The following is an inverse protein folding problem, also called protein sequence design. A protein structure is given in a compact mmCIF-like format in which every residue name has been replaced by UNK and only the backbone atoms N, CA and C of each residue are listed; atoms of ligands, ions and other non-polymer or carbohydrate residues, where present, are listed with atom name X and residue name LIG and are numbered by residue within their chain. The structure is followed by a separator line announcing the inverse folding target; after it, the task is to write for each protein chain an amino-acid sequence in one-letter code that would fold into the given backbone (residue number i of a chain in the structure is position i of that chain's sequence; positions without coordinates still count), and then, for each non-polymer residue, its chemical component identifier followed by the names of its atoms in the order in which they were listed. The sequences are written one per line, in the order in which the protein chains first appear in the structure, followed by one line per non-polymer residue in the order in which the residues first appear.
data_IF_533321115329
#
_entry.id   IF_533321115329
#
_cell.length_a   1.000
_cell.length_b   1.000
_cell.length_c   1.000
_cell.angle_alpha   90.00
_cell.angle_beta   90.00
_cell.angle_gamma   90.00
#
_symmetry.space_group_name_H-M   'P 1'
#
loop_
_entity.id
_entity.type
_entity.pdbx_description
1 polymer ?
#
# COMPACT_ATOMS: atom_id res chain seq x y z
N UNK A 1 19.13 3.85 15.02
CA UNK A 1 18.43 2.78 13.92
C UNK A 1 18.51 1.34 14.42
N UNK A 2 18.88 0.95 15.35
CA UNK A 2 19.09 -0.50 15.68
C UNK A 2 18.04 -1.10 16.74
N UNK A 3 17.12 -0.17 17.01
CA UNK A 3 15.29 -0.01 17.59
C UNK A 3 15.02 -0.48 16.61
N UNK A 4 14.85 -0.29 14.99
CA UNK A 4 14.02 -0.87 14.36
C UNK A 4 14.20 -1.82 13.52
N UNK A 5 15.17 -2.30 13.62
CA UNK A 5 15.90 -3.85 13.39
C UNK A 5 14.61 -5.09 12.90
N UNK A 6 13.96 -4.85 14.31
CA UNK A 6 12.50 -6.02 14.13
C UNK A 6 11.35 -5.76 12.86
N UNK A 7 11.60 -4.79 12.51
CA UNK A 7 10.63 -3.97 11.57
C UNK A 7 11.26 -4.13 9.91
N UNK A 8 12.17 -3.60 10.28
CA UNK A 8 13.22 -3.51 8.94
C UNK A 8 13.51 -5.08 8.59
N UNK A 9 13.53 -6.25 9.41
CA UNK A 9 13.90 -7.30 9.06
C UNK A 9 12.61 -7.89 8.47
N UNK A 10 11.49 -7.72 8.87
CA UNK A 10 10.06 -8.16 7.80
C UNK A 10 9.75 -7.32 6.86
N UNK A 11 10.72 -6.15 6.28
CA UNK A 11 10.21 -5.49 4.81
C UNK A 11 11.10 -6.44 4.27
N UNK A 12 10.14 -6.81 2.70
CA UNK A 12 10.63 -7.23 1.39
C UNK A 12 11.82 -6.95 1.17
N UNK A 13 12.48 -5.39 1.52
CA UNK A 13 13.14 -4.63 0.82
C UNK A 13 14.40 -5.14 1.51
N UNK A 14 14.26 -5.89 2.81
CA UNK A 14 15.83 -5.87 3.04
C UNK A 14 15.81 -7.58 3.16
N UNK A 15 15.17 -8.36 2.33
CA UNK A 15 14.98 -9.66 2.78
C UNK A 15 16.52 -10.48 2.29
N UNK A 16 16.98 -11.28 3.03
CA UNK A 16 18.08 -11.79 3.06
C UNK A 16 19.24 -10.92 3.02
N UNK A 17 18.96 -10.06 4.12
CA UNK A 17 20.56 -9.33 4.47
C UNK A 17 19.84 -9.87 6.22
N UNK A 18 21.90 -9.52 6.72
CA UNK A 18 22.22 -9.22 8.34
C UNK A 18 21.87 -7.94 8.64
N UNK A 19 21.75 -8.12 10.08
CA UNK A 19 21.89 -6.63 11.01
C UNK A 19 22.62 -5.94 10.61
N UNK A 20 24.25 -6.34 10.12
CA UNK A 20 25.35 -5.18 10.17
C UNK A 20 24.84 -5.22 8.76
N UNK A 21 24.48 -6.12 7.96
CA UNK A 21 24.06 -5.02 6.73
C UNK A 21 23.64 -4.23 6.52
N UNK A 22 22.15 -4.54 7.29
CA UNK A 22 21.32 -3.44 7.13
C UNK A 22 21.59 -2.28 7.98
N UNK A 23 22.53 -2.59 8.89
CA UNK A 23 22.93 -0.90 9.99
C UNK A 23 23.69 -0.04 8.49
N UNK A 24 24.75 -0.95 8.25
CA UNK A 24 25.65 -0.27 7.10
C UNK A 24 24.51 0.10 6.01
N UNK A 25 24.35 -0.44 5.32
CA UNK A 25 23.14 0.13 4.16
C UNK A 25 22.37 1.56 4.47
N UNK A 26 21.71 1.54 5.77
CA UNK A 26 21.16 2.65 6.32
C UNK A 26 22.47 4.10 6.81
N UNK A 27 23.22 3.78 6.77
CA UNK A 27 24.00 4.35 6.68
C UNK A 27 24.58 4.86 5.69
N UNK A 28 24.51 4.18 4.60
CA UNK A 28 24.90 4.50 3.13
C UNK A 28 23.77 5.02 2.67
N UNK A 29 23.04 5.35 2.60
CA UNK A 29 21.59 5.46 1.95
C UNK A 29 20.93 7.15 2.86
N UNK A 30 22.23 7.27 3.45
CA UNK A 30 21.74 8.74 4.77
C UNK A 30 20.24 8.59 5.31
N UNK A 31 20.26 7.36 6.10
CA UNK A 31 18.71 6.96 6.65
C UNK A 31 18.25 8.22 7.67
N UNK A 32 17.22 8.46 7.71
CA UNK A 32 17.14 9.14 8.84
C UNK A 32 15.46 8.90 9.01
N UNK A 33 15.05 9.12 10.60
CA UNK A 33 13.84 9.03 11.31
C UNK A 33 12.81 10.23 11.37
N UNK A 34 11.80 10.21 11.10
CA UNK A 34 10.87 11.23 11.17
C UNK A 34 9.73 10.72 11.91
N UNK A 35 9.31 11.31 12.75
CA UNK A 35 7.71 11.46 13.30
C UNK A 35 7.02 11.91 13.22
N UNK A 36 5.68 11.98 13.39
CA UNK A 36 4.56 13.21 13.27
C UNK A 36 3.49 12.87 13.95
N UNK A 37 2.24 13.57 14.16
CA UNK A 37 0.81 13.14 14.69
C UNK A 37 0.17 12.91 13.70
N UNK A 38 -0.98 11.70 14.01
CA UNK A 38 -2.09 11.76 12.52
C UNK A 38 -2.50 12.94 12.28
N UNK A 39 -3.07 12.89 10.76
CA UNK A 39 -3.30 13.78 9.65
C UNK A 39 -2.24 14.80 9.34
N UNK A 40 -0.75 14.82 9.80
CA UNK A 40 -0.32 14.88 8.93
C UNK A 40 0.52 15.06 7.49
N UNK A 41 0.90 15.47 6.59
CA UNK A 41 1.38 15.32 5.39
C UNK A 41 3.11 14.93 5.75
N UNK A 42 3.40 14.44 4.65
CA UNK A 42 4.60 13.46 4.88
C UNK A 42 5.37 14.28 3.68
N UNK A 43 4.66 13.61 2.76
CA UNK A 43 4.95 14.33 0.99
C UNK A 43 3.67 15.00 0.71
N UNK A 44 3.54 15.95 0.03
CA UNK A 44 2.82 16.45 -0.91
C UNK A 44 2.82 16.67 -2.52
N UNK A 45 1.74 16.68 -3.32
CA UNK A 45 1.45 16.68 -4.38
C UNK A 45 1.97 17.64 -4.74
N UNK A 46 2.50 18.00 -6.06
CA UNK A 46 3.25 19.35 -6.58
C UNK A 46 4.66 19.75 -6.06
N UNK A 47 5.47 18.49 -4.66
CA UNK A 47 6.69 18.37 -4.65
C UNK A 47 7.50 17.40 -5.41
N UNK A 48 9.03 17.76 -5.00
CA UNK A 48 9.74 16.71 -5.46
C UNK A 48 10.49 15.80 -4.30
N UNK A 49 11.08 14.79 -4.84
CA UNK A 49 11.41 14.18 -3.37
C UNK A 49 12.58 12.97 -4.06
N UNK A 50 13.81 13.17 -3.43
CA UNK A 50 15.17 12.38 -3.84
C UNK A 50 14.77 11.27 -2.41
N UNK A 51 13.89 10.87 -1.58
CA UNK A 51 14.24 10.23 -0.51
C UNK A 51 12.73 9.49 -1.03
N UNK A 52 12.73 7.80 -0.63
CA UNK A 52 11.08 7.33 0.08
C UNK A 52 11.75 7.33 1.55
N UNK A 53 9.80 6.95 2.13
CA UNK A 53 9.91 6.40 3.00
C UNK A 53 9.34 4.96 3.35
N UNK A 54 9.53 4.64 4.86
CA UNK A 54 9.64 3.07 4.98
C UNK A 54 8.52 3.17 6.54
N UNK A 55 7.40 3.05 6.33
CA UNK A 55 6.77 3.33 8.08
C UNK A 55 7.02 2.20 8.65
N UNK A 56 7.90 2.46 9.95
CA UNK A 56 8.25 2.05 10.93
C UNK A 56 7.30 1.57 12.19
N UNK A 57 6.42 2.56 12.44
CA UNK A 57 5.15 2.35 13.39
C UNK A 57 4.49 3.32 12.72
N UNK A 58 2.85 3.09 13.32
CA UNK A 58 1.93 3.89 12.64
C UNK A 58 1.34 3.22 11.03
N UNK A 59 0.41 4.17 10.59
CA UNK A 59 0.05 3.83 8.82
C UNK A 59 -0.31 5.39 8.49
N UNK A 60 -0.23 4.94 7.04
CA UNK A 60 0.18 5.94 6.18
C UNK A 60 -0.65 5.89 4.96
N UNK A 61 -1.63 6.79 4.02
CA UNK A 61 -2.47 6.76 3.03
C UNK A 61 -2.04 7.92 2.04
N UNK A 62 -1.72 6.88 0.99
CA UNK A 62 -1.20 7.23 -0.28
C UNK A 62 -2.19 7.71 -0.87
N UNK A 63 -2.36 9.24 -1.39
CA UNK A 63 -3.75 9.72 -1.43
C UNK A 63 -3.42 10.49 -2.90
N UNK A 64 -4.52 10.85 -3.96
CA UNK A 64 -4.64 12.22 -5.04
C UNK A 64 -5.82 12.35 -4.44
N UNK A 65 -5.71 13.94 -4.74
CA UNK A 65 -6.86 14.84 -4.55
C UNK A 65 -7.10 15.57 -5.99
N UNK A 66 -8.25 16.44 -6.12
CA UNK A 66 -8.30 17.08 -7.40
C UNK A 66 -9.31 18.33 -6.82
N UNK A 67 -8.61 19.19 -7.48
CA UNK A 67 -9.34 20.99 -7.69
C UNK A 67 -10.34 21.13 -6.62
N UNK A 68 -11.29 19.90 -6.57
CA UNK A 68 -13.20 19.88 -5.87
C UNK A 68 -12.51 19.15 -4.65
N UNK A 69 -11.29 18.50 -3.75
CA UNK A 69 -11.46 17.94 -2.51
C UNK A 69 -12.15 16.79 -2.45
N UNK A 70 -12.06 16.06 -3.98
CA UNK A 70 -12.18 14.56 -3.90
C UNK A 70 -11.09 13.90 -4.10
N UNK A 71 -11.74 13.04 -2.87
CA UNK A 71 -10.06 12.01 -2.65
C UNK A 71 -10.02 10.80 -3.29
N UNK A 72 -8.44 10.13 -3.62
CA UNK A 72 -8.67 8.91 -4.33
C UNK A 72 -7.45 8.53 -3.43
N UNK A 73 -7.72 7.54 -2.50
CA UNK A 73 -6.32 6.82 -2.10
C UNK A 73 -5.76 5.32 -2.68
N UNK A 74 -4.98 5.70 -3.29
CA UNK A 74 -3.81 5.23 -4.01
C UNK A 74 -3.90 3.68 -3.47
N UNK A 75 -3.00 3.92 -2.33
CA UNK A 75 -2.61 2.52 -1.11
C UNK A 75 -2.49 3.30 0.44
N UNK A 76 -2.52 2.08 1.32
CA UNK A 76 -2.71 2.38 2.87
C UNK A 76 -1.18 1.25 2.96
N UNK A 77 -0.31 2.10 3.71
CA UNK A 77 1.04 1.43 3.50
C UNK A 77 1.12 1.52 5.20
N UNK A 78 0.98 0.35 5.85
CA UNK A 78 1.71 0.05 7.19
C UNK A 78 3.12 -0.48 7.92
N UNK A 79 3.35 -0.65 8.77
CA UNK A 79 4.70 -0.94 9.23
C UNK A 79 5.11 -1.94 8.62
N UNK A 80 6.68 -1.86 7.67
CA UNK A 80 7.35 -2.67 6.76
C UNK A 80 6.88 -2.03 5.14
N UNK A 81 5.96 -2.10 5.01
CA UNK A 81 5.77 -0.89 3.59
C UNK A 81 6.71 0.16 3.30
N UNK A 82 6.60 0.97 2.39
CA UNK A 82 7.48 1.38 1.67
C UNK A 82 6.41 2.41 0.71
N UNK A 83 6.62 3.46 0.73
CA UNK A 83 6.01 5.11 -0.04
C UNK A 83 7.20 5.81 -0.77
N UNK A 84 6.41 6.30 -2.07
CA UNK A 84 7.15 7.86 -2.82
C UNK A 84 8.18 7.32 -3.68
N UNK A 85 8.97 5.57 -3.79
CA UNK A 85 9.74 4.87 -4.29
C UNK A 85 10.08 5.51 -5.68
N UNK A 86 8.83 5.13 -6.56
CA UNK A 86 8.65 5.84 -8.04
C UNK A 86 9.13 6.99 -8.38
N UNK A 87 8.96 7.85 -7.40
CA UNK A 87 9.58 9.25 -7.56
C UNK A 87 11.27 9.89 -7.27
N UNK A 88 11.25 9.33 -6.28
CA UNK A 88 12.80 8.96 -5.46
C UNK A 88 13.82 8.65 -6.14
N UNK A 89 12.98 7.68 -7.52
CA UNK A 89 13.47 6.78 -8.32
C UNK A 89 14.08 7.90 -9.64
N UNK A 90 13.06 8.83 -9.79
CA UNK A 90 12.84 8.94 -11.28
C UNK A 90 13.25 10.87 -10.71
N UNK A 91 14.84 11.07 -11.26
CA UNK A 91 15.26 12.73 -11.32
C UNK A 91 14.28 13.63 -11.97
N UNK A 92 14.01 14.70 -11.40
CA UNK A 92 12.99 15.79 -11.56
C UNK A 92 11.60 15.30 -11.46
N UNK A 93 10.80 13.89 -11.20
CA UNK A 93 9.61 13.79 -11.20
C UNK A 93 8.80 14.56 -10.33
N UNK A 94 7.98 14.95 -10.25
CA UNK A 94 6.92 15.96 -9.45
C UNK A 94 6.12 15.05 -8.75
N UNK A 95 5.98 15.08 -7.57
CA UNK A 95 4.63 13.95 -6.89
C UNK A 95 3.28 14.71 -7.41
N UNK A 96 2.33 13.46 -8.00
CA UNK A 96 1.05 13.72 -8.06
C UNK A 96 0.26 13.09 -7.24
N UNK A 97 0.64 12.66 -6.06
CA UNK A 97 -0.14 12.50 -4.72
C UNK A 97 0.85 12.88 -3.58
N UNK A 98 -0.17 12.56 -2.24
CA UNK A 98 0.06 13.51 -0.89
C UNK A 98 0.49 12.03 -0.07
N UNK A 99 1.09 12.16 0.97
CA UNK A 99 1.40 11.00 1.31
C UNK A 99 0.64 11.87 2.65
N UNK A 100 0.17 11.19 3.67
CA UNK A 100 -0.74 11.73 4.60
C UNK A 100 -1.23 10.75 5.90
N UNK A 101 -0.47 10.80 6.78
CA UNK A 101 -0.45 9.81 8.45
C UNK A 101 -2.23 9.71 8.93
N UNK A 102 -2.65 8.36 8.48
CA UNK A 102 -3.71 8.01 9.38
C UNK A 102 -4.05 7.39 10.78
N UNK A 103 -2.59 7.82 11.25
CA UNK A 103 -2.62 7.67 12.65
C UNK A 103 -1.12 8.16 13.22
N UNK A 104 -0.62 7.98 14.41
CA UNK A 104 0.55 8.89 14.84
C UNK A 104 1.80 7.86 14.26
N UNK A 105 3.06 8.63 13.52
CA UNK A 105 3.48 7.75 12.77
C UNK A 105 5.16 7.79 13.35
N UNK A 106 5.95 7.01 12.51
CA UNK A 106 7.14 7.20 12.74
C UNK A 106 7.73 6.35 11.30
N UNK A 107 8.79 7.08 10.79
CA UNK A 107 8.66 6.75 9.14
C UNK A 107 10.42 6.88 9.13
N UNK A 108 10.99 5.85 8.34
CA UNK A 108 12.44 5.73 7.98
C UNK A 108 12.53 6.46 6.81
N UNK A 109 13.31 7.51 6.04
CA UNK A 109 14.23 7.97 5.12
C UNK A 109 14.83 7.64 4.58
N UNK A 110 14.87 7.25 3.19
CA UNK A 110 15.61 6.73 2.48
C UNK A 110 16.35 7.24 1.16
N UNK A 111 17.70 7.88 0.98
CA UNK A 111 17.57 8.78 -0.37
C UNK A 111 18.19 7.48 -0.94
N UNK A 112 17.30 7.27 -2.18
CA UNK A 112 17.04 6.26 -3.52
C UNK A 112 18.30 6.22 -4.37
N UNK A 113 18.78 7.98 -4.37
CA UNK A 113 19.64 8.25 -5.36
C UNK A 113 21.15 7.75 -5.30
N UNK A 114 20.98 7.87 -3.60
CA UNK A 114 22.40 7.01 -2.76
C UNK A 114 22.68 5.51 -2.80
N UNK A 115 21.35 4.85 -3.46
CA UNK A 115 21.19 3.56 -3.30
C UNK A 115 21.57 2.99 -4.91
N UNK A 116 20.99 3.99 -5.88
CA UNK A 116 21.36 3.80 -7.17
C UNK A 116 22.82 3.83 -7.59
N UNK A 117 23.48 5.10 -7.22
CA UNK A 117 24.98 5.54 -7.62
C UNK A 117 25.46 3.92 -6.82
N UNK A 118 26.08 3.66 -7.86
CA UNK A 118 27.04 2.82 -7.60
C UNK A 118 28.04 3.35 -6.55
N UNK A 119 28.01 2.18 -5.27
CA UNK A 119 29.72 1.99 -4.43
C UNK A 119 30.82 1.69 -5.17
N UNK A 120 31.68 2.72 -5.07
CA UNK A 120 32.96 2.30 -5.48
C UNK A 120 33.22 0.94 -5.21
N UNK A 121 33.47 0.58 -4.22
CA UNK A 121 33.18 -0.85 -3.91
C UNK A 121 31.79 -1.49 -4.30
N UNK A 122 32.15 -2.23 -5.44
CA UNK A 122 30.76 -2.87 -6.16
C UNK A 122 30.39 -3.61 -4.75
N UNK A 123 29.35 -3.39 -3.73
CA UNK A 123 29.13 -4.43 -2.50
C UNK A 123 28.01 -5.21 -2.93
N UNK A 124 27.87 -6.37 -2.45
CA UNK A 124 26.99 -7.43 -3.01
C UNK A 124 25.79 -6.71 -1.85
N UNK A 125 25.62 -6.19 -1.41
CA UNK A 125 24.68 -6.11 0.00
C UNK A 125 23.93 -5.23 -1.21
N UNK A 126 24.46 -4.02 -1.77
CA UNK A 126 23.43 -3.41 -2.50
C UNK A 126 23.06 -3.85 -3.80
N UNK A 127 23.61 -4.50 -4.45
CA UNK A 127 23.07 -5.49 -5.21
C UNK A 127 21.93 -6.25 -4.93
N UNK A 128 21.78 -6.57 -3.88
CA UNK A 128 20.58 -7.71 -3.46
C UNK A 128 19.55 -6.44 -2.76
N UNK A 129 19.70 -5.51 -2.70
CA UNK A 129 18.81 -4.46 -2.18
C UNK A 129 18.22 -3.66 -3.11
N UNK A 130 19.50 -3.38 -4.30
CA UNK A 130 18.22 -3.08 -6.22
C UNK A 130 17.73 -4.24 -6.50
N UNK A 131 17.92 -5.47 -6.30
CA UNK A 131 17.05 -6.54 -6.88
C UNK A 131 15.73 -6.84 -5.71
N UNK A 132 15.74 -6.63 -4.38
CA UNK A 132 14.68 -6.35 -3.77
C UNK A 132 13.55 -5.10 -3.99
N UNK A 133 14.29 -4.04 -4.37
CA UNK A 133 13.72 -3.13 -4.70
C UNK A 133 12.63 -3.30 -5.62
N UNK A 134 13.52 -3.92 -6.75
CA UNK A 134 12.49 -4.31 -7.99
C UNK A 134 11.80 -5.07 -7.73
N UNK A 135 11.52 -5.69 -6.48
CA UNK A 135 10.91 -6.62 -6.29
C UNK A 135 9.63 -6.37 -5.69
N UNK A 136 9.65 -5.44 -5.05
CA UNK A 136 8.94 -4.56 -4.24
C UNK A 136 7.94 -3.35 -5.20
N UNK A 137 8.64 -2.89 -6.01
CA UNK A 137 8.16 -2.28 -7.47
C UNK A 137 7.04 -3.14 -8.09
N UNK A 138 7.73 -4.07 -8.38
CA UNK A 138 6.64 -5.25 -9.62
C UNK A 138 5.73 -5.68 -8.66
N UNK A 139 5.64 -6.12 -7.19
CA UNK A 139 4.76 -6.24 -6.32
C UNK A 139 3.08 -4.96 -5.87
N UNK A 140 4.07 -3.62 -6.29
CA UNK A 140 3.04 -2.72 -6.27
C UNK A 140 2.36 -2.60 -7.54
N UNK A 141 3.17 -2.62 -8.67
CA UNK A 141 2.20 -2.71 -9.62
C UNK A 141 1.29 -3.30 -10.41
N UNK A 142 1.48 -4.86 -9.68
CA UNK A 142 0.19 -5.84 -9.40
C UNK A 142 -0.78 -5.43 -8.75
N UNK A 143 -0.30 -4.78 -7.84
CA UNK A 143 -1.73 -4.01 -6.96
C UNK A 143 -2.75 -3.13 -7.43
N UNK A 144 -1.30 -2.26 -7.81
CA UNK A 144 -2.20 -1.14 -8.58
C UNK A 144 -3.12 -1.72 -10.17
N UNK A 145 -2.65 -2.69 -10.63
CA UNK A 145 -3.32 -3.12 -11.63
C UNK A 145 -4.63 -3.68 -11.14
N UNK A 146 -4.75 -4.60 -9.85
CA UNK A 146 -5.87 -5.27 -9.02
C UNK A 146 -7.36 -3.58 -8.88
N UNK A 147 -5.98 -2.37 -8.43
CA UNK A 147 -7.01 -2.14 -8.41
C UNK A 147 -7.83 -0.77 -9.64
N UNK A 148 -7.02 -0.86 -10.99
CA UNK A 148 -7.84 -0.54 -12.08
C UNK A 148 -8.64 -1.68 -12.02
N UNK A 149 -8.50 -2.91 -12.18
CA UNK A 149 -9.41 -3.83 -12.73
C UNK A 149 -11.16 -3.64 -11.55
N UNK A 150 -10.44 -3.12 -10.13
CA UNK A 150 -11.72 -3.04 -9.82
C UNK A 150 -12.65 -1.71 -9.88
N UNK A 151 -11.71 -0.94 -9.85
CA UNK A 151 -12.29 0.64 -10.43
C UNK A 151 -13.26 0.99 -12.21
N UNK A 152 -12.19 0.43 -12.47
CA UNK A 152 -12.85 0.11 -14.10
C UNK A 152 -14.11 -0.75 -14.16
N UNK A 153 -14.67 -1.24 -13.54
CA UNK A 153 -16.26 -2.12 -13.23
C UNK A 153 -17.07 -0.60 -13.42
N UNK A 154 -18.11 -0.97 -13.93
CA UNK A 154 -19.44 0.05 -14.05
C UNK A 154 -20.14 0.33 -12.81
N UNK A 155 -20.38 -0.81 -12.18
CA UNK A 155 -21.56 -0.73 -11.09
C UNK A 155 -20.48 -0.39 -9.38
N UNK A 156 -21.31 0.11 -8.78
CA UNK A 156 -20.64 0.03 -7.41
C UNK A 156 -20.93 -1.48 -6.64
N UNK A 157 -21.74 -2.21 -7.11
CA UNK A 157 -21.95 -3.74 -6.86
C UNK A 157 -20.38 -4.59 -7.09
N UNK A 158 -20.62 -3.92 -8.48
CA UNK A 158 -19.54 -5.17 -9.13
C UNK A 158 -17.75 -4.58 -8.57
N UNK A 159 -17.95 -3.06 -8.35
CA UNK A 159 -16.54 -2.75 -7.96
C UNK A 159 -16.51 -2.97 -6.43
N UNK A 160 -17.27 -3.43 -5.66
CA UNK A 160 -17.27 -3.98 -4.48
C UNK A 160 -16.70 -5.41 -4.33
N UNK A 161 -17.97 -6.07 -4.74
CA UNK A 161 -17.83 -7.60 -5.16
C UNK A 161 -16.15 -7.85 -5.82
N UNK A 162 -15.68 -7.35 -6.78
CA UNK A 162 -14.50 -7.70 -7.60
C UNK A 162 -13.42 -7.13 -6.08
N UNK A 163 -13.05 -6.15 -5.43
CA UNK A 163 -12.47 -6.38 -4.40
C UNK A 163 -11.98 -7.08 -3.30
N UNK A 164 -13.65 -7.39 -3.44
CA UNK A 164 -13.38 -8.69 -1.86
C UNK A 164 -13.13 -9.88 -2.40
N UNK A 165 -14.02 -10.09 -3.62
CA UNK A 165 -13.30 -10.76 -4.44
C UNK A 165 -11.76 -11.32 -4.26
N UNK A 166 -11.14 -10.18 -4.48
CA UNK A 166 -9.15 -10.49 -5.15
C UNK A 166 -8.91 -10.06 -3.40
N UNK A 167 -9.22 -10.47 -2.93
CA UNK A 167 -8.97 -10.17 -1.49
C UNK A 167 -8.83 -11.28 -0.63
N UNK A 168 -10.15 -12.44 -0.97
CA UNK A 168 -10.49 -13.47 -0.79
C UNK A 168 -9.23 -14.46 -1.13
N UNK A 169 -9.38 -14.13 -2.55
CA UNK A 169 -8.42 -15.13 -3.40
C UNK A 169 -6.76 -14.91 -2.40
N UNK A 170 -6.38 -13.90 -2.25
CA UNK A 170 -4.69 -13.27 -2.05
C UNK A 170 -4.68 -13.80 -0.45
N UNK A 171 -5.89 -13.79 0.31
CA UNK A 171 -5.87 -14.59 1.67
C UNK A 171 -6.15 -15.88 2.10
N UNK A 172 -6.57 -16.78 0.34
CA UNK A 172 -7.08 -17.86 0.77
C UNK A 172 -8.39 -18.44 1.71
N UNK A 173 -9.00 -17.39 2.00
CA UNK A 173 -10.23 -17.36 2.82
C UNK A 173 -11.29 -16.78 2.40
N UNK A 174 -12.54 -16.87 2.91
CA UNK A 174 -13.63 -16.38 2.48
C UNK A 174 -13.66 -15.47 3.48
N UNK A 175 -13.04 -15.33 4.82
CA UNK A 175 -13.37 -14.46 5.94
C UNK A 175 -12.06 -13.87 6.08
N UNK A 176 -12.49 -12.20 5.96
CA UNK A 176 -11.07 -11.54 6.57
C UNK A 176 -11.16 -10.51 6.65
N UNK A 177 -10.62 -9.44 7.23
CA UNK A 177 -10.42 -8.52 7.23
C UNK A 177 -9.83 -7.35 6.04
N UNK A 178 -10.11 -6.13 5.77
CA UNK A 178 -9.91 -5.33 5.36
C UNK A 178 -9.25 -4.14 5.68
N UNK A 179 -7.90 -3.66 5.19
CA UNK A 179 -7.43 -2.58 5.73
C UNK A 179 -8.02 -1.24 5.36
N UNK A 180 -9.30 -0.86 5.37
CA UNK A 180 -9.76 0.43 4.99
C UNK A 180 -10.72 0.44 5.80
N UNK A 181 -11.25 1.56 6.74
CA UNK A 181 -12.53 1.73 7.02
C UNK A 181 -13.31 1.96 6.06
N UNK A 182 -14.78 2.42 6.44
CA UNK A 182 -16.17 2.46 5.06
C UNK A 182 -15.77 3.84 4.15
N UNK A 183 -15.17 5.05 5.06
CA UNK A 183 -14.82 5.96 3.79
C UNK A 183 -13.72 5.99 2.82
N UNK A 184 -12.40 5.30 3.88
CA UNK A 184 -11.55 4.99 3.08
C UNK A 184 -11.75 4.11 1.75
N UNK A 185 -12.80 2.46 2.08
CA UNK A 185 -12.93 1.98 1.33
C UNK A 185 -13.73 2.51 -0.39
N UNK A 186 -14.85 3.47 0.02
CA UNK A 186 -15.50 4.67 -1.48
C UNK A 186 -14.16 5.45 -1.51
N UNK A 187 -13.47 5.70 -0.91
CA UNK A 187 -12.25 6.64 -1.70
C UNK A 187 -11.63 5.60 -2.47
N UNK A 188 -11.23 4.49 -2.38
CA UNK A 188 -10.33 3.37 -2.60
C UNK A 188 -10.42 3.15 -4.26
N UNK A 189 -12.25 3.00 -3.74
CA UNK A 189 -12.96 2.30 -5.18
C UNK A 189 -13.45 3.16 -6.01
N UNK A 190 -13.43 4.44 -5.66
CA UNK A 190 -14.03 5.23 -6.61
C UNK A 190 -15.63 5.51 -6.44
N UNK A 191 -15.65 5.52 -5.35
CA UNK A 191 -17.55 5.19 -5.39
C UNK A 191 -18.24 6.34 -4.10
N UNK A 192 -19.43 7.07 -3.88
CA UNK A 192 -19.71 7.41 -3.05
C UNK A 192 -20.07 6.39 -1.65
N UNK A 193 -19.62 6.91 -0.48
CA UNK A 193 -20.11 6.14 0.55
C UNK A 193 -21.83 5.74 1.29
N UNK A 194 -22.43 6.58 0.68
CA UNK A 194 -23.62 6.21 0.91
C UNK A 194 -24.07 5.77 0.05
N UNK A 195 -23.91 5.04 -1.41
CA UNK A 195 -24.51 4.07 -2.53
C UNK A 195 -23.51 3.05 -1.72
N UNK A 196 -22.37 3.09 -1.70
CA UNK A 196 -21.42 1.36 -1.05
C UNK A 196 -22.40 1.34 0.04
N UNK A 197 -22.41 1.78 1.07
CA UNK A 197 -22.96 1.31 2.22
C UNK A 197 -24.69 0.89 1.59
N UNK A 198 -25.40 1.74 0.92
CA UNK A 198 -26.77 0.99 0.44
C UNK A 198 -26.76 -0.36 0.09
N UNK A 199 -24.95 -0.32 -1.03
CA UNK A 199 -24.94 -1.49 -2.01
C UNK A 199 -24.55 -2.51 -0.52
N UNK A 200 -23.80 -2.44 0.35
CA UNK A 200 -23.34 -3.60 1.51
C UNK A 200 -24.28 -3.97 1.98
N UNK A 201 -25.29 -3.23 2.45
CA UNK A 201 -26.54 -3.39 3.01
C UNK A 201 -27.54 -4.84 2.03
N UNK A 202 -27.86 -4.38 1.07
CA UNK A 202 -28.52 -5.17 0.07
C UNK A 202 -27.73 -6.11 -0.17
N UNK A 203 -26.15 -6.54 -0.75
CA UNK A 203 -25.72 -7.59 -0.29
C UNK A 203 -25.71 -8.91 1.15
N UNK A 204 -25.70 -8.04 1.97
CA UNK A 204 -25.99 -8.45 3.14
C UNK A 204 -27.62 -8.93 3.29
N UNK A 205 -28.80 -8.58 2.93
CA UNK A 205 -29.79 -9.27 2.69
C UNK A 205 -29.92 -10.45 1.45
N UNK A 206 -29.37 -10.43 0.33
CA UNK A 206 -29.53 -11.48 -0.37
C UNK A 206 -28.26 -12.52 0.28
N UNK A 207 -28.06 -12.53 1.31
CA UNK A 207 -26.78 -13.61 1.87
C UNK A 207 -25.75 -13.56 1.37
N UNK A 208 -25.33 -13.19 0.41
CA UNK A 208 -23.83 -13.00 -0.62
C UNK A 208 -22.71 -12.57 0.69
N UNK A 209 -22.43 -11.45 1.49
CA UNK A 209 -22.06 -11.34 2.32
C UNK A 209 -22.07 -11.18 4.07
N UNK A 210 -21.34 -11.43 4.70
CA UNK A 210 -21.51 -10.63 5.98
C UNK A 210 -20.20 -9.74 6.54
N UNK A 211 -20.77 -8.77 7.05
CA UNK A 211 -19.69 -8.14 7.77
C UNK A 211 -20.09 -7.25 8.66
N UNK A 212 -18.86 -7.09 9.60
CA UNK A 212 -18.86 -6.52 10.85
C UNK A 212 -17.52 -5.09 10.55
N UNK A 213 -17.63 -3.77 10.68
CA UNK A 213 -17.11 -2.84 10.55
C UNK A 213 -15.95 -3.14 9.34
N UNK A 214 -14.91 -3.55 9.58
CA UNK A 214 -13.63 -3.81 8.19
C UNK A 214 -13.35 -5.48 7.92
N UNK A 215 -14.65 -6.61 8.80
CA UNK A 215 -14.16 -7.74 8.72
C UNK A 215 -15.38 -8.49 7.70
N UNK A 216 -14.96 -9.66 7.03
CA UNK A 216 -16.06 -9.52 6.03
C UNK A 216 -15.91 -10.90 5.68
N UNK A 217 -17.52 -11.51 5.50
CA UNK A 217 -17.73 -13.33 5.17
C UNK A 217 -18.32 -12.89 3.72
N UNK A 218 -17.59 -13.59 2.77
CA UNK A 218 -17.80 -14.16 1.59
C UNK A 218 -18.94 -15.48 1.53
N UNK A 219 -20.14 -15.39 1.30
CA UNK A 219 -20.80 -16.57 1.21
C UNK A 219 -20.88 -17.23 -0.59
N UNK A 220 -19.76 -18.38 -0.68
CA UNK A 220 -20.32 -18.70 -1.95
C UNK A 220 -21.46 -19.57 -2.49
N UNK A 221 -22.04 -19.26 -3.19
CA UNK A 221 -23.66 -19.81 -3.83
C UNK A 221 -22.88 -21.05 -4.25
N UNK A 222 -22.97 -22.06 -4.07
CA UNK A 222 -22.41 -23.24 -4.70
C UNK A 222 -23.73 -23.42 -5.72
N UNK A 223 -23.58 -23.13 -6.92
CA UNK A 223 -24.76 -23.19 -7.74
C UNK A 223 -23.83 -24.36 -8.38
N UNK A 224 -24.08 -25.66 -7.93
CA UNK A 224 -23.55 -26.99 -8.50
C UNK A 224 -24.49 -27.66 -10.13
N UNK A 225 -24.61 -26.08 -10.47
CA UNK A 225 -25.60 -26.24 -12.20
C UNK A 225 -24.71 -25.60 -13.51
N UNK A 226 -23.76 -25.20 -13.16
CA UNK A 226 -22.72 -24.55 -14.22
C UNK A 226 -21.16 -24.95 -14.30
N UNK A 227 -21.28 -25.64 -15.05
CA UNK A 227 -19.97 -26.21 -14.88
C UNK A 227 -18.99 -25.31 -15.71
N UNK A 228 -18.06 -24.53 -14.72
CA UNK A 228 -16.97 -24.24 -14.97
C UNK A 228 -15.87 -24.98 -14.17
N UNK A 229 -14.81 -25.37 -14.61
CA UNK A 229 -14.20 -26.32 -14.06
C UNK A 229 -13.03 -25.12 -14.19
N UNK A 230 -12.76 -24.89 -12.91
CA UNK A 230 -11.21 -24.45 -12.75
C UNK A 230 -9.92 -25.19 -12.82
#
# INVERSE_FOLDING_TARGET
MKKYLPILRTSPFFKGLTDNEILSILHCVNAATISRKRDSYIFRAGDSTEVMGLVVAGCVLVIQEDLWGHRNILSKCHAGDFFGEPYAASPGAVLNVSVVADEDWEILLLNVQRLLVSCPTICEHHQKLIRNLVGVLANKILILNDKITHVGKRTTRDKLLSYLSSVSIRQASLSFDIPFDRQQLADYLCIDRAAMSSEISKLQKEGLIKTNRNHFELTVCNDTDSGIKM
#
